data_IF_111349670673
#
_entry.id   IF_111349670673
#
_cell.length_a   1.000
_cell.length_b   1.000
_cell.length_c   1.000
_cell.angle_alpha   90.00
_cell.angle_beta   90.00
_cell.angle_gamma   90.00
#
_symmetry.space_group_name_H-M   'P 1'
#
loop_
_entity.id
_entity.type
_entity.pdbx_description
1 polymer ?
#
# COMPACT_ATOMS: atom_id res chain seq x y z
N UNK A 1 33.20 -6.91 -7.75
CA UNK A 1 33.11 -8.45 -8.78
C UNK A 1 31.70 -7.53 -9.08
N UNK A 2 30.95 -7.78 -10.97
CA UNK A 2 30.28 -7.08 -11.52
C UNK A 2 29.07 -8.54 -10.64
N UNK A 3 28.05 -8.39 -10.67
CA UNK A 3 26.89 -9.30 -10.31
C UNK A 3 27.35 -10.95 -11.37
N UNK A 4 27.27 -12.00 -11.43
CA UNK A 4 27.09 -13.44 -12.14
C UNK A 4 25.86 -13.27 -12.09
N UNK A 5 24.76 -13.63 -13.35
CA UNK A 5 23.72 -13.97 -13.73
C UNK A 5 23.37 -15.37 -13.35
N UNK A 6 22.55 -16.01 -12.11
CA UNK A 6 22.34 -17.23 -12.04
C UNK A 6 21.60 -17.70 -13.31
N UNK A 7 22.30 -19.14 -13.29
CA UNK A 7 21.37 -20.26 -14.48
C UNK A 7 19.83 -20.59 -14.28
N UNK A 8 19.15 -20.39 -15.59
CA UNK A 8 18.26 -20.95 -15.39
C UNK A 8 17.68 -22.08 -14.33
N UNK A 9 17.13 -22.31 -13.55
CA UNK A 9 16.98 -23.48 -12.62
C UNK A 9 18.00 -23.27 -11.62
N UNK A 10 18.48 -22.77 -11.14
CA UNK A 10 19.38 -22.56 -9.88
C UNK A 10 18.38 -22.00 -8.59
N UNK A 11 18.05 -22.62 -7.63
CA UNK A 11 17.87 -22.47 -6.22
C UNK A 11 18.52 -21.17 -5.50
N UNK A 12 17.74 -20.22 -5.24
CA UNK A 12 18.51 -18.90 -4.91
C UNK A 12 18.29 -19.55 -3.45
N UNK A 13 19.62 -19.65 -2.89
CA UNK A 13 19.38 -20.15 -1.27
C UNK A 13 19.38 -19.17 -0.44
N UNK A 14 18.15 -19.41 0.42
CA UNK A 14 17.74 -17.94 1.24
C UNK A 14 16.57 -17.38 0.70
N UNK A 15 15.75 -17.55 0.81
CA UNK A 15 14.71 -17.42 0.95
C UNK A 15 14.03 -16.65 2.28
N UNK A 16 15.25 -16.06 2.90
CA UNK A 16 15.28 -15.51 4.04
C UNK A 16 14.70 -16.70 5.78
N UNK A 17 14.94 -17.70 5.58
CA UNK A 17 15.15 -17.75 7.33
C UNK A 17 15.99 -16.28 7.42
N UNK A 18 15.08 -14.97 7.71
CA UNK A 18 16.07 -14.15 8.68
C UNK A 18 16.18 -14.51 9.85
N UNK A 19 16.94 -14.32 10.70
CA UNK A 19 16.78 -14.79 12.15
C UNK A 19 15.50 -14.85 13.30
N UNK A 20 15.14 -15.83 13.29
CA UNK A 20 14.13 -16.21 13.98
C UNK A 20 14.38 -15.19 15.30
N UNK A 21 13.61 -14.09 15.41
CA UNK A 21 14.09 -12.58 16.07
C UNK A 21 13.17 -13.55 17.69
N UNK A 22 13.79 -13.77 18.54
CA UNK A 22 13.76 -13.73 19.95
C UNK A 22 12.81 -12.67 20.43
N UNK A 23 11.47 -13.20 20.76
CA UNK A 23 10.25 -12.69 21.26
C UNK A 23 10.70 -12.50 22.21
N UNK A 24 10.45 -10.68 22.88
CA UNK A 24 10.80 -10.31 24.00
C UNK A 24 11.78 -9.11 24.03
N UNK A 25 12.04 -8.96 23.25
CA UNK A 25 13.31 -7.86 23.42
C UNK A 25 12.62 -6.70 22.72
N UNK A 26 11.74 -6.50 21.87
CA UNK A 26 10.91 -5.41 21.62
C UNK A 26 9.39 -5.50 20.89
N UNK A 27 8.73 -5.23 21.20
CA UNK A 27 7.29 -5.03 20.74
C UNK A 27 7.27 -4.46 19.65
N UNK A 28 6.99 -5.42 18.81
CA UNK A 28 7.33 -5.57 17.29
C UNK A 28 5.38 -5.40 16.73
N UNK A 29 5.05 -4.69 15.42
CA UNK A 29 4.10 -4.38 15.11
C UNK A 29 4.46 -3.82 13.55
N UNK A 30 3.77 -4.96 12.70
CA UNK A 30 3.74 -5.25 10.89
C UNK A 30 2.58 -3.89 10.54
N UNK A 31 2.56 -3.08 10.03
CA UNK A 31 1.93 -2.29 9.70
C UNK A 31 1.71 -2.51 7.95
N UNK A 32 2.39 -3.19 7.38
CA UNK A 32 1.82 -3.63 5.68
C UNK A 32 1.85 -5.14 5.61
N UNK A 33 0.84 -5.75 5.49
CA UNK A 33 0.70 -6.99 5.53
C UNK A 33 -1.09 -7.27 4.79
N UNK A 34 -1.43 -8.22 3.74
CA UNK A 34 -2.83 -8.22 3.29
C UNK A 34 -3.37 -9.06 3.76
N UNK A 35 -4.51 -9.31 4.00
CA UNK A 35 -5.84 -10.65 3.65
C UNK A 35 -6.57 -10.55 2.92
N UNK A 36 -6.89 -11.69 2.28
CA UNK A 36 -7.35 -12.33 0.72
C UNK A 36 -9.11 -12.23 1.61
N UNK A 37 -10.18 -11.60 0.81
CA UNK A 37 -11.49 -12.08 1.41
C UNK A 37 -11.75 -12.81 -0.37
N UNK A 38 -12.52 -14.13 0.15
CA UNK A 38 -12.76 -14.97 -1.35
C UNK A 38 -13.59 -14.69 -1.20
N UNK A 39 -15.24 -14.12 -0.58
CA UNK A 39 -16.31 -13.70 -0.53
C UNK A 39 -16.28 -12.45 -1.75
N UNK A 40 -15.50 -11.54 -1.31
CA UNK A 40 -15.34 -10.36 -2.18
C UNK A 40 -14.74 -11.03 -3.54
N UNK A 41 -13.88 -11.85 -3.77
CA UNK A 41 -13.50 -12.38 -5.20
C UNK A 41 -14.55 -12.36 -5.96
N UNK A 42 -15.47 -13.30 -5.28
CA UNK A 42 -16.89 -14.48 -5.89
C UNK A 42 -17.74 -13.26 -6.41
N UNK A 43 -17.53 -12.15 -5.77
CA UNK A 43 -18.46 -11.20 -6.29
C UNK A 43 -18.19 -10.53 -7.50
N UNK A 44 -17.03 -10.30 -7.78
CA UNK A 44 -16.23 -9.92 -9.31
C UNK A 44 -15.79 -10.23 -9.90
N UNK A 45 -16.32 -11.82 -9.82
CA UNK A 45 -15.67 -12.68 -10.69
C UNK A 45 -16.46 -12.23 -12.47
N UNK A 46 -15.79 -12.27 -13.29
CA UNK A 46 -15.98 -12.30 -14.92
C UNK A 46 -16.40 -10.56 -14.72
N UNK A 47 -16.61 -9.58 -13.78
CA UNK A 47 -16.20 -8.58 -14.41
C UNK A 47 -14.60 -7.60 -14.75
N UNK A 48 -14.98 -7.11 -16.18
CA UNK A 48 -13.70 -6.91 -17.09
C UNK A 48 -12.81 -5.76 -16.10
N UNK A 49 -13.90 -4.48 -15.79
CA UNK A 49 -13.53 -3.64 -15.20
C UNK A 49 -12.66 -3.06 -14.20
N UNK A 50 -12.88 -5.05 -13.34
CA UNK A 50 -11.89 -5.26 -12.23
C UNK A 50 -10.85 -6.33 -11.94
N UNK A 51 -11.11 -6.65 -13.29
CA UNK A 51 -10.31 -8.40 -13.29
C UNK A 51 -8.88 -7.84 -13.65
N UNK A 52 -8.51 -6.57 -14.11
CA UNK A 52 -7.14 -6.65 -14.68
C UNK A 52 -5.90 -6.03 -14.13
N UNK A 53 -5.64 -6.92 -13.35
CA UNK A 53 -3.96 -6.93 -12.31
C UNK A 53 -3.08 -6.00 -13.26
N UNK A 54 -2.44 -5.11 -12.69
CA UNK A 54 -1.51 -4.78 -13.34
C UNK A 54 -0.27 -6.09 -13.75
N UNK A 55 0.38 -6.38 -12.91
CA UNK A 55 1.45 -7.20 -12.88
C UNK A 55 0.85 -8.43 -13.61
N UNK A 56 -0.17 -8.63 -13.64
CA UNK A 56 -0.92 -9.70 -15.18
C UNK A 56 -1.19 -9.16 -16.13
N UNK A 57 -1.62 -7.61 -16.79
CA UNK A 57 -1.48 -7.10 -17.87
C UNK A 57 -0.04 -7.01 -18.49
N UNK A 58 0.50 -5.94 -17.76
CA UNK A 58 2.18 -5.37 -18.33
C UNK A 58 2.63 -6.53 -18.13
N UNK A 59 2.94 -7.77 -17.72
CA UNK A 59 4.04 -8.84 -17.92
C UNK A 59 3.91 -9.22 -19.04
N UNK A 60 5.19 -10.13 -19.06
CA UNK A 60 5.08 -11.31 -20.21
C UNK A 60 4.77 -12.79 -19.48
N UNK A 61 4.07 -13.46 -20.46
CA UNK A 61 3.70 -14.56 -19.97
C UNK A 61 4.40 -15.58 -18.87
N UNK A 62 5.55 -15.38 -18.97
CA UNK A 62 6.27 -16.13 -17.93
C UNK A 62 6.30 -16.23 -16.58
N UNK A 63 6.21 -14.83 -16.33
CA UNK A 63 5.68 -13.69 -15.28
C UNK A 63 4.52 -13.73 -14.80
N UNK A 64 3.66 -13.81 -15.32
CA UNK A 64 2.09 -13.98 -15.59
C UNK A 64 2.38 -15.42 -14.63
N UNK A 65 2.75 -16.44 -15.36
CA UNK A 65 3.09 -18.08 -14.94
C UNK A 65 3.51 -17.89 -13.15
N UNK A 66 4.37 -17.34 -12.91
CA UNK A 66 4.95 -17.61 -11.79
C UNK A 66 3.77 -16.50 -11.13
N UNK A 67 3.64 -15.34 -11.24
CA UNK A 67 2.64 -14.58 -10.56
C UNK A 67 1.57 -15.73 -10.11
N UNK A 68 1.05 -16.34 -10.55
CA UNK A 68 -0.49 -16.82 -10.24
C UNK A 68 0.14 -18.14 -9.20
N UNK A 69 1.39 -18.71 -9.72
CA UNK A 69 1.72 -19.97 -8.52
C UNK A 69 2.05 -19.40 -7.15
N UNK A 70 2.54 -17.44 -7.31
CA UNK A 70 2.99 -17.64 -6.17
C UNK A 70 1.42 -17.15 -5.22
N UNK A 71 0.19 -16.50 -6.15
CA UNK A 71 -0.62 -16.21 -5.51
C UNK A 71 -1.21 -17.66 -4.99
N UNK A 72 -1.40 -18.67 -5.52
CA UNK A 72 -1.65 -19.33 -4.75
C UNK A 72 -1.26 -20.00 -4.30
N UNK A 73 0.38 -20.43 -4.02
CA UNK A 73 1.22 -20.41 -2.23
C UNK A 73 0.83 -19.54 -1.53
N UNK A 74 0.51 -18.53 -1.63
CA UNK A 74 0.45 -17.41 -0.73
C UNK A 74 -1.16 -17.59 -0.24
N UNK A 75 -2.05 -18.34 -1.00
CA UNK A 75 -3.39 -18.05 -0.52
C UNK A 75 -4.10 -18.21 0.97
N UNK A 76 -3.52 -19.20 1.51
CA UNK A 76 -3.59 -19.69 2.69
C UNK A 76 -2.98 -18.74 3.70
N UNK A 77 -1.68 -18.11 4.02
CA UNK A 77 -1.30 -16.81 4.80
C UNK A 77 -2.32 -15.60 4.06
N UNK A 78 -2.97 -15.25 3.36
CA UNK A 78 -3.95 -14.20 2.97
C UNK A 78 -5.28 -14.66 3.68
N UNK A 79 -5.70 -16.22 3.75
CA UNK A 79 -7.16 -16.09 4.32
C UNK A 79 -7.26 -16.61 5.51
N UNK A 80 -5.97 -17.22 5.94
CA UNK A 80 -6.56 -18.32 7.02
C UNK A 80 -5.49 -17.15 8.86
N UNK A 81 -6.48 -16.79 9.29
CA UNK A 81 -6.04 -15.98 10.43
C UNK A 81 -5.26 -16.85 11.45
N UNK A 82 -5.61 -18.26 11.35
CA UNK A 82 -5.13 -19.19 12.45
C UNK A 82 -3.04 -19.58 11.84
N UNK A 83 -3.03 -19.85 10.38
CA UNK A 83 -2.09 -19.74 9.86
C UNK A 83 -0.85 -18.33 10.07
N UNK A 84 -1.38 -17.68 9.99
CA UNK A 84 -1.25 -16.18 9.76
C UNK A 84 -0.57 -16.17 11.53
N UNK A 85 -1.60 -16.66 12.26
CA UNK A 85 -0.48 -16.19 13.74
C UNK A 85 0.17 -17.15 14.44
N UNK A 86 1.04 -18.17 13.16
CA UNK A 86 1.81 -18.93 13.80
C UNK A 86 3.11 -18.61 12.54
N UNK A 87 2.91 -17.97 11.58
CA UNK A 87 3.83 -16.69 10.88
C UNK A 87 4.50 -15.93 11.85
N UNK A 88 3.42 -15.29 12.20
CA UNK A 88 3.48 -14.20 13.26
C UNK A 88 4.43 -14.45 14.53
N UNK A 89 4.33 -15.85 14.91
CA UNK A 89 5.06 -16.06 16.46
C UNK A 89 6.35 -16.41 15.71
N UNK A 90 6.92 -17.35 14.66
CA UNK A 90 7.90 -17.54 13.84
C UNK A 90 8.77 -16.52 13.88
N UNK A 91 7.80 -15.39 13.13
CA UNK A 91 9.11 -14.16 12.47
C UNK A 91 8.85 -13.11 14.45
N UNK A 92 8.81 -13.63 15.38
CA UNK A 92 8.45 -12.51 16.53
C UNK A 92 7.97 -11.17 16.49
N UNK A 93 6.46 -11.25 15.47
CA UNK A 93 5.39 -10.13 15.20
C UNK A 93 4.80 -9.91 16.34
N UNK A 94 4.33 -9.07 17.31
CA UNK A 94 3.14 -8.85 18.35
C UNK A 94 1.98 -8.87 17.37
N UNK A 95 1.96 -7.96 16.85
CA UNK A 95 0.61 -7.11 16.50
C UNK A 95 0.87 -6.94 14.60
N UNK A 96 0.29 -7.50 13.90
CA UNK A 96 -0.05 -6.92 12.65
C UNK A 96 -1.65 -5.97 12.32
N UNK A 97 -1.14 -5.01 11.84
CA UNK A 97 -2.23 -4.12 11.15
C UNK A 97 -2.91 -4.85 9.59
N UNK A 98 -3.81 -5.65 10.13
CA UNK A 98 -4.27 -6.16 8.84
C UNK A 98 -4.92 -5.52 7.67
N UNK A 99 -4.43 -5.28 6.70
CA UNK A 99 -4.93 -4.12 5.10
C UNK A 99 -5.86 -5.79 4.44
N UNK A 100 -6.95 -4.79 3.30
CA UNK A 100 -7.17 -5.91 2.29
C UNK A 100 -5.89 -5.66 1.25
N UNK A 101 -5.96 -7.35 0.75
CA UNK A 101 -5.13 -7.58 -0.27
C UNK A 101 -5.16 -5.87 -1.76
N UNK A 102 -4.16 -5.56 -2.28
CA UNK A 102 -4.49 -4.37 -2.54
C UNK A 102 -5.09 -4.64 -3.60
N UNK A 103 -5.07 -6.19 -4.60
CA UNK A 103 -6.22 -6.04 -5.70
C UNK A 103 -7.77 -6.21 -5.66
N UNK A 104 -7.88 -6.17 -4.28
CA UNK A 104 -9.37 -6.42 -4.18
C UNK A 104 -10.14 -4.95 -3.32
N UNK A 105 -9.54 -3.55 -3.65
CA UNK A 105 -10.00 -2.58 -3.42
C UNK A 105 -10.79 -2.60 -4.44
N UNK A 106 -10.80 -2.91 -5.82
CA UNK A 106 -11.80 -2.75 -6.89
C UNK A 106 -12.32 -1.44 -7.32
N UNK A 107 -11.91 -0.94 -7.38
CA UNK A 107 -11.76 0.97 -7.32
C UNK A 107 -12.27 1.02 -9.12
N UNK A 108 -12.06 -0.02 -9.89
CA UNK A 108 -12.75 -0.17 -11.22
C UNK A 108 -14.02 -1.07 -11.45
N UNK A 109 -14.89 -0.83 -10.38
CA UNK A 109 -16.17 -1.40 -10.34
C UNK A 109 -17.18 -0.59 -10.42
N UNK A 110 -18.01 -0.66 -10.28
CA UNK A 110 -19.52 0.50 -10.17
C UNK A 110 -19.40 0.70 -8.99
N UNK A 111 -20.36 1.98 -8.54
CA UNK A 111 -20.40 2.77 -7.49
C UNK A 111 -21.00 1.47 -6.23
N UNK A 112 -21.59 0.77 -6.70
CA UNK A 112 -22.71 0.12 -5.37
C UNK A 112 -22.21 -1.23 -5.55
N UNK A 113 -21.59 -2.10 -6.61
CA UNK A 113 -20.46 -3.13 -6.25
C UNK A 113 -19.54 -2.96 -5.21
N UNK A 114 -18.68 -1.81 -5.75
CA UNK A 114 -17.71 -0.99 -5.29
C UNK A 114 -17.85 -1.16 -3.62
N UNK A 115 -19.28 -0.28 -3.10
CA UNK A 115 -19.39 -0.29 -1.64
C UNK A 115 -19.29 -1.80 -1.10
N UNK A 116 -20.48 -2.59 -2.03
CA UNK A 116 -20.70 -4.12 -1.16
C UNK A 116 -19.59 -5.09 -1.40
N UNK A 117 -18.14 -4.80 -2.24
CA UNK A 117 -17.10 -5.78 -2.26
C UNK A 117 -16.78 -5.55 -0.99
N UNK A 118 -16.50 -3.54 -0.74
CA UNK A 118 -15.52 -3.08 -0.04
C UNK A 118 -15.86 -3.65 1.41
N UNK A 119 -17.38 -3.56 1.85
CA UNK A 119 -18.28 -3.97 2.99
C UNK A 119 -17.58 -5.44 3.11
N UNK A 120 -17.57 -6.68 2.52
CA UNK A 120 -17.23 -7.70 2.48
C UNK A 120 -15.81 -7.51 2.51
N UNK A 121 -15.04 -7.42 2.15
CA UNK A 121 -13.52 -7.26 2.76
C UNK A 121 -13.61 -6.81 4.16
N UNK A 122 -14.13 -5.35 4.45
CA UNK A 122 -13.96 -5.08 5.73
C UNK A 122 -14.54 -6.16 7.18
N UNK A 123 -16.06 -6.70 6.96
CA UNK A 123 -16.27 -7.35 7.99
C UNK A 123 -15.53 -8.88 7.61
N UNK A 124 -14.50 -9.17 6.79
CA UNK A 124 -14.16 -10.26 7.01
C UNK A 124 -12.82 -9.93 7.46
N UNK A 125 -12.08 -8.83 7.51
CA UNK A 125 -10.82 -8.08 8.40
C UNK A 125 -11.80 -8.31 9.86
N UNK A 126 -12.57 -7.71 10.06
CA UNK A 126 -13.22 -7.56 11.92
C UNK A 126 -13.34 -8.74 12.38
N UNK A 127 -13.92 -9.63 11.34
CA UNK A 127 -13.79 -11.07 11.60
C UNK A 127 -12.81 -11.60 12.16
N UNK A 128 -11.76 -11.52 11.73
CA UNK A 128 -10.45 -11.80 12.13
C UNK A 128 -9.83 -10.76 13.39
N UNK A 129 -9.79 -9.32 13.16
CA UNK A 129 -9.78 -8.89 14.77
C UNK A 129 -10.42 -9.00 15.50
N UNK A 130 -11.55 -9.58 15.63
CA UNK A 130 -12.95 -10.09 16.73
C UNK A 130 -12.03 -11.37 17.27
N UNK A 131 -11.65 -12.48 16.26
CA UNK A 131 -10.69 -13.53 16.69
C UNK A 131 -9.53 -13.38 17.63
N UNK A 132 -8.88 -12.61 17.33
CA UNK A 132 -7.54 -12.38 17.64
C UNK A 132 -7.27 -10.76 18.15
N UNK A 133 -8.02 -10.26 19.19
CA UNK A 133 -7.74 -8.58 19.44
C UNK A 133 -7.13 -8.13 19.88
N UNK A 134 -5.70 -9.18 20.76
CA UNK A 134 -4.17 -8.65 21.04
C UNK A 134 -3.43 -9.17 20.01
N UNK A 135 -3.96 -9.35 18.53
CA UNK A 135 -3.11 -9.80 17.78
C UNK A 135 -3.28 -9.09 16.26
N UNK A 136 -4.43 -8.67 15.95
CA UNK A 136 -4.55 -7.40 14.99
C UNK A 136 -5.44 -6.49 15.11
N UNK A 137 -4.95 -5.38 14.45
CA UNK A 137 -5.35 -4.37 13.88
C UNK A 137 -6.35 -4.14 12.69
N UNK A 138 -7.56 -3.63 12.43
CA UNK A 138 -7.88 -3.62 11.03
C UNK A 138 -7.48 -2.08 10.42
N UNK A 139 -7.18 -2.05 9.02
CA UNK A 139 -7.44 -1.25 7.98
C UNK A 139 -8.24 -1.18 6.92
N UNK A 140 -9.11 -1.12 6.97
CA UNK A 140 -10.46 -1.26 5.60
C UNK A 140 -10.09 -0.42 4.04
N UNK A 141 -10.79 -1.04 3.90
CA UNK A 141 -11.05 -0.26 1.97
C UNK A 141 -12.52 0.08 2.32
N UNK A 142 -12.39 1.14 1.21
CA UNK A 142 -13.71 2.40 0.65
C UNK A 142 -13.65 2.30 -0.32
N UNK A 143 -15.40 2.25 -0.68
CA UNK A 143 -15.21 2.69 -2.67
C UNK A 143 -14.80 3.72 -3.02
N UNK A 144 -13.25 4.31 -3.05
CA UNK A 144 -13.18 5.38 -3.79
C UNK A 144 -12.94 6.25 -4.96
N UNK A 145 -14.26 5.10 -6.03
CA UNK A 145 -14.48 5.68 -7.15
C UNK A 145 -16.12 6.42 -7.14
N UNK A 146 -16.12 6.33 -5.39
CA UNK A 146 -17.67 6.69 -4.95
C UNK A 146 -17.43 7.92 -3.60
N UNK A 147 -17.53 8.92 -3.54
CA UNK A 147 -16.87 9.78 -2.69
C UNK A 147 -18.12 10.06 -1.42
N UNK A 148 -18.62 9.65 -1.69
CA UNK A 148 -19.96 9.59 -0.71
C UNK A 148 -20.36 8.65 0.51
N UNK A 149 -20.10 7.29 -0.59
CA UNK A 149 -20.39 5.88 -0.18
C UNK A 149 -18.81 5.85 0.48
N UNK A 150 -18.13 6.57 -0.23
CA UNK A 150 -16.55 6.31 0.65
C UNK A 150 -16.26 6.77 2.07
N UNK A 151 -17.15 8.04 1.96
CA UNK A 151 -17.36 8.88 3.74
C UNK A 151 -18.38 7.47 4.59
N UNK A 152 -19.14 7.19 4.19
CA UNK A 152 -20.02 6.50 4.58
C UNK A 152 -19.53 5.22 5.28
N UNK A 153 -18.70 4.76 4.84
CA UNK A 153 -18.41 3.08 5.00
C UNK A 153 -16.59 3.40 5.94
N UNK A 154 -16.31 4.76 5.52
CA UNK A 154 -15.14 5.46 6.77
C UNK A 154 -15.90 5.32 8.01
N UNK A 155 -17.12 6.44 8.10
CA UNK A 155 -17.68 5.96 9.28
C UNK A 155 -17.96 4.95 10.04
N UNK A 156 -18.78 4.22 9.23
CA UNK A 156 -18.96 2.50 9.62
C UNK A 156 -17.41 2.03 10.47
N UNK A 157 -16.61 2.13 9.59
CA UNK A 157 -15.28 1.59 9.81
C UNK A 157 -14.77 1.96 10.86
N UNK A 158 -14.67 3.31 11.14
CA UNK A 158 -14.31 3.76 12.62
C UNK A 158 -15.30 3.81 13.74
N UNK A 159 -16.68 3.53 13.92
CA UNK A 159 -17.25 3.85 14.55
C UNK A 159 -18.24 2.47 15.08
N UNK A 160 -18.38 1.34 14.14
CA UNK A 160 -18.85 0.41 14.38
C UNK A 160 -17.92 -0.80 14.50
N UNK A 161 -16.82 -1.16 13.80
CA UNK A 161 -15.77 -1.76 13.63
C UNK A 161 -14.43 -1.84 14.31
N UNK A 162 -14.16 -0.40 14.93
CA UNK A 162 -13.16 -0.18 15.41
C UNK A 162 -11.74 -0.01 14.86
N UNK A 163 -11.74 0.11 13.34
CA UNK A 163 -10.79 0.19 12.63
C UNK A 163 -10.25 1.45 12.57
N UNK A 164 -8.46 1.96 12.63
CA UNK A 164 -7.31 2.56 13.02
C UNK A 164 -7.25 2.98 11.69
N UNK A 165 -7.54 2.47 10.70
CA UNK A 165 -6.79 3.35 9.01
C UNK A 165 -7.66 2.71 7.87
N UNK A 166 -7.41 2.95 6.74
CA UNK A 166 -7.47 2.20 5.34
C UNK A 166 -6.31 2.00 4.84
N UNK A 167 -6.50 0.86 3.95
CA UNK A 167 -5.44 1.00 2.67
C UNK A 167 -6.07 1.16 1.37
N UNK A 168 -5.67 2.71 0.71
CA UNK A 168 -6.19 2.83 -0.73
C UNK A 168 -4.88 2.58 -1.87
N UNK A 169 -5.02 2.50 -2.95
CA UNK A 169 -4.08 2.44 -4.02
C UNK A 169 -3.95 4.09 -4.66
N UNK A 170 -2.86 4.14 -5.46
CA UNK A 170 -1.98 5.40 -5.86
C UNK A 170 -3.07 5.65 -6.84
N UNK A 171 -3.85 5.17 -7.41
CA UNK A 171 -4.88 5.76 -8.42
C UNK A 171 -6.31 5.14 -8.16
N UNK A 172 -7.30 6.10 -8.86
CA UNK A 172 -8.97 5.46 -8.40
C UNK A 172 -9.42 5.45 -10.16
N UNK A 173 -9.37 3.72 -10.50
CA UNK A 173 -9.47 3.74 -12.14
C UNK A 173 -8.57 4.41 -13.12
N UNK A 174 -7.43 4.94 -12.52
CA UNK A 174 -6.55 5.90 -13.64
C UNK A 174 -7.12 7.49 -13.07
N UNK A 175 -7.49 7.62 -12.18
CA UNK A 175 -7.80 9.12 -11.82
C UNK A 175 -6.94 9.55 -11.02
N UNK A 176 -5.79 10.55 -10.78
CA UNK A 176 -5.03 11.04 -9.66
C UNK A 176 -5.69 11.22 -8.22
N UNK A 177 -5.37 10.80 -7.56
CA UNK A 177 -5.81 10.92 -5.72
C UNK A 177 -5.65 12.51 -5.50
N UNK A 178 -5.11 13.28 -6.47
CA UNK A 178 -5.36 14.72 -6.27
C UNK A 178 -6.37 15.44 -6.44
N UNK A 179 -7.15 14.90 -7.28
CA UNK A 179 -8.41 15.21 -7.85
C UNK A 179 -9.42 15.85 -7.02
N UNK A 180 -10.62 16.83 -7.44
CA UNK A 180 -10.69 17.58 -6.56
C UNK A 180 -12.18 16.79 -5.83
N UNK A 181 -12.58 15.68 -6.50
CA UNK A 181 -13.92 14.69 -5.96
C UNK A 181 -13.38 14.09 -4.55
N UNK A 182 -12.00 13.98 -4.35
CA UNK A 182 -11.73 12.66 -3.70
C UNK A 182 -10.83 13.56 -2.12
N UNK A 183 -10.97 14.89 -2.49
CA UNK A 183 -10.31 15.78 -1.74
C UNK A 183 -11.28 15.62 0.16
N UNK A 184 -12.52 15.39 -0.22
CA UNK A 184 -13.71 14.88 0.95
C UNK A 184 -13.35 13.46 1.31
N UNK A 185 -13.18 12.63 0.97
CA UNK A 185 -12.46 11.37 1.48
C UNK A 185 -11.08 11.75 2.34
N UNK A 186 -10.19 12.37 1.71
CA UNK A 186 -9.03 12.54 3.15
C UNK A 186 -9.23 13.42 4.21
N UNK A 187 -10.29 14.74 4.15
CA UNK A 187 -10.43 15.79 4.93
C UNK A 187 -11.45 14.67 5.75
N UNK A 188 -12.14 13.67 5.86
CA UNK A 188 -12.52 12.79 6.49
C UNK A 188 -12.08 11.77 7.15
N UNK A 189 -10.91 11.27 6.12
CA UNK A 189 -9.72 10.44 7.17
C UNK A 189 -8.66 11.15 8.24
N UNK A 190 -9.01 12.75 7.69
CA UNK A 190 -8.08 13.48 8.85
C UNK A 190 -9.20 13.52 10.24
N UNK A 191 -10.27 13.75 9.71
CA UNK A 191 -11.39 13.91 11.16
C UNK A 191 -11.38 12.70 12.29
N UNK A 192 -11.27 11.61 11.73
CA UNK A 192 -11.32 10.63 12.30
C UNK A 192 -10.14 10.09 12.87
N UNK A 193 -8.98 10.69 12.47
CA UNK A 193 -7.32 10.50 12.44
C UNK A 193 -6.85 9.03 12.44
N UNK A 194 -7.86 8.70 10.99
CA UNK A 194 -7.70 7.46 10.53
C UNK A 194 -5.76 7.16 9.89
N UNK A 195 -5.36 6.21 10.05
CA UNK A 195 -4.35 5.98 9.30
C UNK A 195 -5.07 5.38 7.75
N UNK A 196 -3.97 6.45 7.04
CA UNK A 196 -4.36 5.97 4.96
C UNK A 196 -2.89 5.20 4.81
N UNK A 197 -3.02 4.12 4.54
CA UNK A 197 -1.65 3.07 3.90
C UNK A 197 -2.19 3.21 2.29
N UNK A 198 -0.97 3.99 1.65
CA UNK A 198 -1.01 3.69 0.35
C UNK A 198 -0.29 2.68 -0.25
N UNK A 199 -0.55 1.53 -0.90
CA UNK A 199 0.14 1.17 -1.63
C UNK A 199 -0.06 1.12 -3.29
N UNK A 200 0.72 0.68 -3.98
CA UNK A 200 0.85 0.65 -5.82
C UNK A 200 -0.01 -0.07 -6.08
N UNK A 201 -0.65 0.23 -7.26
CA UNK A 201 -1.76 -1.02 -7.73
C UNK A 201 -0.93 -0.98 -9.40
N UNK A 202 -0.20 -0.39 -9.36
CA UNK A 202 0.83 -0.71 -10.74
C UNK A 202 0.67 0.50 -11.46
N UNK A 203 1.63 1.11 -12.26
CA UNK A 203 2.13 2.32 -13.26
C UNK A 203 1.04 1.87 -14.87
N UNK A 204 0.41 3.02 -14.80
CA UNK A 204 -0.65 2.77 -16.01
C UNK A 204 0.10 2.76 -17.47
N UNK A 205 1.71 3.90 -17.34
CA UNK A 205 2.04 3.55 -18.69
C UNK A 205 3.37 2.54 -18.53
N UNK A 206 3.06 1.05 -18.80
CA UNK A 206 3.89 0.33 -17.86
C UNK A 206 4.55 -0.62 -19.75
N UNK A 207 4.51 0.12 -20.96
CA UNK A 207 5.07 -0.37 -21.87
C UNK A 207 6.42 -1.17 -21.82
N UNK A 208 7.22 -0.54 -21.04
CA UNK A 208 8.60 -0.97 -21.24
C UNK A 208 8.73 -1.87 -20.24
N UNK A 209 7.83 -2.38 -19.59
CA UNK A 209 8.25 -3.57 -17.97
C UNK A 209 7.60 -4.81 -18.30
N UNK A 210 7.15 -5.43 -19.49
CA UNK A 210 6.92 -6.59 -19.43
C UNK A 210 7.75 -7.78 -19.06
N UNK A 211 9.07 -7.75 -19.33
CA UNK A 211 10.16 -8.47 -18.90
C UNK A 211 10.87 -8.29 -17.68
N UNK A 212 11.36 -9.10 -17.25
CA UNK A 212 12.57 -9.30 -15.94
C UNK A 212 11.53 -8.31 -14.84
N UNK A 213 10.43 -8.71 -14.55
CA UNK A 213 9.49 -8.27 -13.17
C UNK A 213 9.81 -7.25 -13.38
N UNK A 214 9.77 -6.51 -14.14
CA UNK A 214 10.10 -5.06 -13.91
C UNK A 214 8.45 -4.20 -13.57
N UNK A 215 7.47 -4.89 -13.77
CA UNK A 215 6.48 -4.37 -13.42
C UNK A 215 6.16 -3.78 -12.05
N UNK A 216 6.76 -5.13 -11.59
CA UNK A 216 6.80 -4.99 -9.72
C UNK A 216 7.98 -4.07 -9.39
N UNK A 217 9.37 -4.47 -10.14
CA UNK A 217 10.76 -4.39 -9.67
C UNK A 217 10.32 -2.43 -9.72
N UNK A 218 10.26 -2.01 -11.07
CA UNK A 218 10.19 -0.36 -11.21
C UNK A 218 8.83 0.02 -11.52
N UNK A 219 7.84 -0.83 -11.55
CA UNK A 219 6.48 0.11 -12.09
C UNK A 219 5.39 0.42 -10.72
N UNK A 220 5.87 -0.30 -9.85
CA UNK A 220 5.23 -0.17 -8.17
C UNK A 220 5.84 0.79 -7.68
N UNK A 221 6.86 1.00 -7.34
CA UNK A 221 8.09 1.54 -7.12
C UNK A 221 7.52 3.46 -7.58
N UNK A 222 7.63 3.30 -8.68
CA UNK A 222 7.39 4.68 -9.99
C UNK A 222 6.08 4.93 -9.63
N UNK A 223 5.01 4.31 -9.68
CA UNK A 223 3.55 4.82 -9.08
C UNK A 223 3.28 5.28 -7.81
N UNK A 224 4.10 4.48 -6.79
CA UNK A 224 3.83 5.50 -5.60
C UNK A 224 3.96 6.62 -5.78
N UNK A 225 5.60 6.52 -5.98
CA UNK A 225 6.49 8.18 -6.33
C UNK A 225 5.30 8.88 -7.12
N UNK A 226 4.95 8.62 -8.78
CA UNK A 226 3.67 9.41 -8.91
C UNK A 226 2.25 9.96 -8.27
N UNK A 227 1.91 8.88 -7.46
CA UNK A 227 1.03 9.44 -6.72
C UNK A 227 1.27 10.48 -5.23
N UNK A 228 2.35 9.99 -4.97
CA UNK A 228 2.94 11.14 -4.23
C UNK A 228 3.18 12.30 -4.39
N UNK A 229 3.55 12.57 -5.48
CA UNK A 229 3.99 13.70 -6.35
C UNK A 229 2.60 14.78 -6.59
N UNK A 230 1.49 13.80 -6.77
CA UNK A 230 0.22 14.35 -7.25
C UNK A 230 -0.61 14.53 -5.60
N UNK A 231 -0.40 13.80 -4.61
CA UNK A 231 -0.66 14.32 -3.27
C UNK A 231 -0.53 15.80 -2.80
N UNK A 232 1.24 15.94 -3.30
CA UNK A 232 1.89 16.68 -2.46
C UNK A 232 1.82 18.30 -3.57
N UNK A 233 1.67 18.26 -4.59
CA UNK A 233 1.81 19.21 -5.47
C UNK A 233 0.65 19.50 -5.76
N UNK A 234 -0.57 18.16 -5.86
CA UNK A 234 -1.84 19.23 -5.68
C UNK A 234 -2.48 19.52 -4.58
N UNK A 235 -1.80 19.70 -3.64
CA UNK A 235 -1.90 20.51 -2.23
C UNK A 235 -3.00 19.41 -1.23
N UNK A 236 -2.83 18.50 -1.73
CA UNK A 236 -3.89 17.68 -0.41
C UNK A 236 -3.24 17.66 0.55
N UNK A 237 -1.59 17.61 0.43
CA UNK A 237 -1.27 17.55 1.97
C UNK A 237 -0.93 18.67 2.97
N UNK A 238 -1.30 19.51 1.65
CA UNK A 238 -1.14 21.16 2.45
C UNK A 238 -2.94 21.53 3.28
N UNK A 239 -3.70 20.64 2.16
CA UNK A 239 -4.72 21.16 2.85
C UNK A 239 -5.40 20.24 3.83
N UNK A 240 -4.74 18.99 4.20
CA UNK A 240 -4.67 17.94 5.42
C UNK A 240 -3.53 17.81 5.78
N UNK A 241 -3.14 18.80 6.98
CA UNK A 241 -1.55 18.94 7.34
C UNK A 241 -1.70 18.06 8.71
N UNK A 242 -2.84 17.15 9.12
CA UNK A 242 -2.72 16.60 9.87
C UNK A 242 -3.27 15.03 9.50
N UNK A 243 -3.32 14.76 8.34
CA UNK A 243 -3.52 13.39 7.42
C UNK A 243 -2.19 12.33 8.04
N UNK A 244 -2.35 11.05 8.49
CA UNK A 244 -1.16 10.17 8.81
C UNK A 244 -1.25 9.52 7.54
N UNK A 245 -0.60 9.69 6.60
CA UNK A 245 -0.32 9.34 5.43
C UNK A 245 1.05 8.10 5.21
N UNK A 246 0.80 6.94 5.28
CA UNK A 246 1.68 5.91 5.52
C UNK A 246 2.16 5.59 3.73
N UNK A 247 3.42 5.41 3.29
CA UNK A 247 3.32 4.93 2.08
C UNK A 247 4.59 3.45 1.85
N UNK A 248 3.75 2.88 1.09
CA UNK A 248 4.30 1.13 0.97
C UNK A 248 5.64 1.84 0.27
N UNK A 249 6.17 0.58 0.75
CA UNK A 249 7.71 0.30 -0.14
C UNK A 249 9.07 1.36 0.23
N UNK A 250 9.10 1.95 1.68
CA UNK A 250 9.68 3.16 1.28
C UNK A 250 9.27 4.38 0.68
N UNK A 251 8.35 4.51 -0.08
CA UNK A 251 7.92 5.76 -0.92
C UNK A 251 8.58 5.85 -2.01
N UNK A 252 8.76 4.14 -2.44
CA UNK A 252 9.13 4.68 -3.86
C UNK A 252 10.35 5.10 -4.36
N UNK A 253 10.71 5.98 -5.33
CA UNK A 253 11.75 6.55 -5.63
C UNK A 253 11.90 8.14 -4.94
N UNK A 254 10.70 8.28 -4.62
CA UNK A 254 10.50 10.29 -4.29
C UNK A 254 12.17 10.17 -2.85
N UNK A 255 11.73 9.38 -1.91
CA UNK A 255 12.22 9.89 -0.65
C UNK A 255 14.02 9.86 -0.99
N UNK A 256 14.13 9.21 -1.76
CA UNK A 256 15.63 8.70 -2.18
C UNK A 256 15.90 9.79 -3.45
N UNK A 257 15.19 10.87 -3.85
CA UNK A 257 15.53 12.09 -4.99
C UNK A 257 14.77 12.77 -4.65
N UNK A 258 14.17 13.68 -3.39
CA UNK A 258 13.45 14.33 -2.81
C UNK A 258 14.05 15.72 -3.79
N UNK A 259 15.37 16.12 -3.67
CA UNK A 259 15.83 17.04 -4.11
C UNK A 259 15.56 17.52 -5.27
N UNK A 260 14.81 17.03 -6.43
CA UNK A 260 14.50 17.32 -7.52
C UNK A 260 13.23 18.09 -7.37
N UNK A 261 12.02 17.77 -6.53
CA UNK A 261 11.10 18.27 -6.16
C UNK A 261 11.06 19.87 -5.91
N UNK A 262 11.69 19.91 -5.42
CA UNK A 262 12.38 21.34 -4.53
C UNK A 262 13.16 22.56 -5.76
N UNK A 263 14.27 21.43 -6.42
CA UNK A 263 14.58 22.44 -7.47
C UNK A 263 13.87 22.96 -8.61
N UNK A 264 12.87 22.12 -8.74
CA UNK A 264 11.84 22.05 -9.79
C UNK A 264 10.70 23.38 -9.35
N UNK A 265 10.33 23.30 -8.22
CA UNK A 265 9.04 24.45 -7.79
C UNK A 265 10.33 25.76 -7.33
N UNK A 266 11.21 25.70 -7.55
CA UNK A 266 12.57 27.09 -7.35
C UNK A 266 12.49 27.52 -8.80
N UNK A 267 12.32 26.64 -9.88
CA UNK A 267 13.12 27.11 -11.21
C UNK A 267 11.89 27.10 -11.97
N UNK A 268 10.44 26.83 -11.83
CA UNK A 268 8.91 26.47 -12.15
C UNK A 268 7.86 27.32 -11.46
N UNK A 269 7.27 27.67 -11.36
CA UNK A 269 6.02 28.75 -10.90
C UNK A 269 5.27 28.05 -11.37
N UNK A 270 5.17 27.48 -11.81
CA UNK A 270 3.99 26.71 -12.91
C UNK A 270 3.34 25.44 -11.84
N UNK A 271 4.87 24.70 -11.26
CA UNK A 271 4.39 23.39 -10.50
C UNK A 271 4.12 23.39 -9.49
N UNK A 272 4.04 24.63 -8.86
CA UNK A 272 3.85 24.76 -7.32
C UNK A 272 3.10 25.58 -6.62
N UNK A 273 2.10 25.74 -7.78
CA UNK A 273 0.77 26.80 -7.81
C UNK A 273 -0.09 26.35 -6.50
N UNK A 274 -0.28 25.31 -6.16
CA UNK A 274 -0.84 24.72 -4.85
C UNK A 274 0.04 24.82 -3.76
N UNK A 275 1.38 25.27 -3.59
CA UNK A 275 2.21 25.08 -2.45
C UNK A 275 2.53 26.15 -2.06
N UNK A 276 2.36 26.24 -0.44
CA UNK A 276 2.67 27.25 0.29
C UNK A 276 4.22 27.41 1.02
N UNK A 277 4.75 26.90 0.66
CA UNK A 277 6.39 25.98 1.16
C UNK A 277 6.82 25.13 0.30
N UNK A 278 8.27 24.88 0.03
CA UNK A 278 9.04 23.39 -0.72
C UNK A 278 8.09 22.60 -0.27
N UNK A 279 8.15 21.85 -1.73
CA UNK A 279 7.73 20.67 -1.71
C UNK A 279 7.96 19.55 -0.68
N UNK A 280 9.22 19.32 -0.05
CA UNK A 280 10.10 18.81 0.54
C UNK A 280 9.71 18.44 2.28
N UNK A 281 8.48 19.89 2.68
CA UNK A 281 7.95 20.19 3.67
C UNK A 281 7.06 19.26 3.60
N UNK A 282 6.62 18.97 3.02
CA UNK A 282 5.10 18.37 2.98
C UNK A 282 5.48 16.41 2.84
N UNK A 283 6.38 16.27 2.39
CA UNK A 283 7.17 14.75 1.95
C UNK A 283 7.62 14.27 3.52
N UNK A 284 8.27 15.67 3.89
CA UNK A 284 8.75 15.52 5.31
C UNK A 284 7.52 15.12 6.58
N UNK A 285 6.49 14.98 6.58
CA UNK A 285 5.24 14.86 7.18
C UNK A 285 4.68 13.25 6.64
N UNK A 286 4.72 12.74 5.63
CA UNK A 286 4.57 11.30 5.52
C UNK A 286 5.21 10.26 6.33
N UNK A 287 4.72 9.62 6.11
CA UNK A 287 5.24 8.03 7.14
C UNK A 287 5.58 7.39 5.78
N UNK A 288 6.81 5.97 6.25
CA UNK A 288 7.24 4.98 5.00
C UNK A 288 7.40 3.71 5.85
N UNK A 289 7.40 2.31 5.11
CA UNK A 289 7.23 1.47 5.53
C UNK A 289 9.19 1.55 5.26
N UNK A 290 9.62 0.16 5.93
CA UNK A 290 10.55 -0.52 6.22
C UNK A 290 11.54 -1.08 4.93
N UNK A 291 10.43 -1.20 3.77
CA UNK A 291 10.94 -2.30 2.74
C UNK A 291 11.49 -2.04 2.06
N UNK A 292 12.80 -1.37 1.78
CA UNK A 292 13.82 -1.20 1.72
C UNK A 292 14.88 -2.27 1.02
N UNK A 293 14.30 -3.38 1.56
CA UNK A 293 15.73 -4.52 1.38
C UNK A 293 16.47 -4.20 1.27
N UNK A 294 17.43 -3.23 2.10
CA UNK A 294 18.72 -3.09 2.07
C UNK A 294 19.55 -2.00 3.37
N UNK A 295 20.28 -2.20 4.53
CA UNK A 295 20.04 -1.69 5.21
C UNK A 295 20.69 0.00 5.13
N UNK A 296 21.38 -0.06 3.69
CA UNK A 296 22.26 1.76 3.74
C UNK A 296 21.28 2.58 3.02
N UNK A 297 19.66 1.58 2.59
CA UNK A 297 18.59 2.58 2.10
C UNK A 297 17.41 2.74 3.49
N UNK A 298 17.72 2.16 4.36
CA UNK A 298 17.19 1.86 5.35
C UNK A 298 17.70 2.84 6.62
N UNK A 299 18.97 2.77 6.55
CA UNK A 299 20.00 4.27 7.65
C UNK A 299 19.19 5.71 6.40
N UNK A 300 19.20 5.78 4.97
CA UNK A 300 19.35 6.97 4.43
C UNK A 300 17.89 7.28 5.02
N UNK A 301 16.85 6.41 4.56
CA UNK A 301 15.58 6.96 5.13
C UNK A 301 15.49 7.01 6.62
N UNK A 302 16.14 6.84 7.68
CA UNK A 302 16.02 7.24 8.86
C UNK A 302 16.78 8.45 9.25
N UNK A 303 18.16 9.00 8.65
CA UNK A 303 19.01 10.36 8.47
C UNK A 303 17.88 11.12 7.98
N UNK A 304 17.18 11.27 7.05
CA UNK A 304 16.40 12.29 6.45
C UNK A 304 15.04 12.66 6.52
N UNK A 305 14.22 11.66 7.32
CA UNK A 305 13.06 11.51 7.50
C UNK A 305 12.82 10.98 9.00
N UNK A 306 13.50 10.67 9.60
CA UNK A 306 13.53 10.51 11.42
C UNK A 306 13.12 9.09 11.28
N UNK A 307 14.02 8.60 12.55
CA UNK A 307 13.28 6.74 12.84
C UNK A 307 11.71 6.89 13.11
N UNK A 308 11.09 8.04 13.46
CA UNK A 308 9.75 7.93 14.39
C UNK A 308 9.01 8.10 12.84
N UNK A 309 9.29 8.30 11.42
CA UNK A 309 8.78 8.46 10.34
C UNK A 309 8.60 6.79 9.55
N UNK A 310 9.73 5.61 10.10
CA UNK A 310 9.74 4.86 9.19
C UNK A 310 9.05 3.48 9.96
N UNK A 311 8.15 2.89 9.59
CA UNK A 311 7.32 1.52 9.74
C UNK A 311 7.72 0.31 9.65
N UNK A 312 7.85 -0.62 10.88
CA UNK A 312 7.80 -2.26 10.05
C UNK A 312 6.83 -2.66 9.45
N UNK A 313 7.47 -3.10 8.35
CA UNK A 313 6.28 -3.69 7.16
C UNK A 313 6.51 -5.32 6.50
N UNK A 314 5.85 -6.24 6.33
CA UNK A 314 6.24 -7.62 6.12
C UNK A 314 5.48 -7.77 4.54
N UNK A 315 4.49 -6.79 3.90
CA UNK A 315 4.23 -7.14 2.97
C UNK A 315 2.88 -8.66 2.34
#
# INVERSE_FOLDING_TARGET
>A
MLFKCLSPGAEVPGRFPGPVHARGKWFTIDIHCHVRSDKAAAMVEGNAAVSRWFLETAANERSRTINRQNGERTRLQGSSAEERIVDMDRMGIDIQAISPAPRQTYYGADPDLGRETSRAINDFIAEICARYPDRFVGLGTVPFQAPDLAIAELDRLYKSLGFRGIEIMTHVAGEDLSADRFRKIFARCEELGLVVFMHPDGFTEAGRFADHYFANVIGNPLDTTVALHHLIFGGVLRDYPNLKLVVAHGGGFLPAYSGRIDHAAAARPDCCEQLQRMPTTYLKRVYFDALVYTHHQLDYLVDQYGADHILMGTD
#
